data_IF_795683662048
#
_entry.id   IF_795683662048
#
_cell.length_a   1.000
_cell.length_b   1.000
_cell.length_c   1.000
_cell.angle_alpha   90.00
_cell.angle_beta   90.00
_cell.angle_gamma   90.00
#
_symmetry.space_group_name_H-M   'P 1'
#
loop_
_entity.id
_entity.type
_entity.pdbx_description
1 polymer ?
#
# COMPACT_ATOMS: atom_id res chain seq x y z
N UNK A 1 -0.61 -19.89 14.65
CA UNK A 1 -0.48 -18.43 14.17
C UNK A 1 0.08 -18.73 12.96
N UNK A 2 -0.21 -18.69 11.58
CA UNK A 2 0.24 -19.23 10.19
C UNK A 2 0.98 -18.45 10.12
N UNK A 3 2.34 -17.99 9.58
CA UNK A 3 3.24 -17.11 8.78
C UNK A 3 2.84 -17.22 7.25
N UNK A 4 2.39 -16.00 6.98
CA UNK A 4 1.86 -16.51 5.14
C UNK A 4 3.60 -16.00 4.79
N UNK A 5 4.39 -17.17 4.96
CA UNK A 5 5.35 -17.33 4.02
C UNK A 5 4.69 -17.59 2.73
N UNK A 6 4.59 -16.01 1.86
CA UNK A 6 4.44 -16.01 0.71
C UNK A 6 5.61 -16.36 -0.41
N UNK A 7 5.63 -17.33 -1.05
CA UNK A 7 6.60 -17.61 -2.33
C UNK A 7 6.74 -15.89 -2.89
N UNK A 8 8.39 -15.65 -3.02
CA UNK A 8 8.43 -14.60 -3.81
C UNK A 8 7.11 -13.99 -4.78
N UNK A 9 6.26 -12.92 -4.75
CA UNK A 9 5.49 -12.77 -5.61
C UNK A 9 6.00 -12.34 -6.79
N UNK A 10 5.55 -13.21 -8.13
CA UNK A 10 5.96 -12.68 -9.43
C UNK A 10 5.78 -11.23 -9.91
N UNK A 11 7.22 -10.41 -10.02
CA UNK A 11 7.42 -9.14 -10.07
C UNK A 11 6.30 -8.75 -11.69
N UNK A 12 5.18 -7.92 -11.74
CA UNK A 12 4.53 -7.43 -12.40
C UNK A 12 5.17 -6.31 -13.17
N UNK A 13 4.74 -5.48 -14.22
CA UNK A 13 5.53 -4.81 -15.54
C UNK A 13 5.48 -3.40 -14.26
N UNK A 14 6.76 -2.76 -14.37
CA UNK A 14 6.95 -1.14 -13.93
C UNK A 14 5.94 -0.20 -14.36
N UNK A 15 5.51 0.49 -13.86
CA UNK A 15 4.46 1.61 -14.28
C UNK A 15 5.38 3.00 -14.10
N UNK A 16 4.92 4.18 -15.04
CA UNK A 16 5.26 5.14 -15.10
C UNK A 16 4.18 6.31 -14.43
N UNK A 17 4.29 6.53 -12.86
CA UNK A 17 3.35 7.62 -12.22
C UNK A 17 3.65 8.62 -12.17
N UNK A 18 3.11 9.89 -12.35
CA UNK A 18 4.08 11.22 -12.36
C UNK A 18 5.59 11.35 -12.62
N UNK A 19 6.05 10.69 -13.84
CA UNK A 19 7.49 10.74 -13.74
C UNK A 19 8.16 9.68 -13.18
N UNK A 20 7.84 8.66 -12.34
CA UNK A 20 8.63 7.99 -11.66
C UNK A 20 7.79 6.70 -11.60
N UNK A 21 9.34 5.99 -11.84
CA UNK A 21 9.00 4.11 -11.91
C UNK A 21 7.94 3.32 -10.23
N UNK A 22 7.10 2.71 -10.92
CA UNK A 22 6.54 2.39 -9.63
C UNK A 22 6.18 0.34 -10.27
N UNK A 23 7.07 -0.15 -9.47
CA UNK A 23 7.18 -1.77 -9.76
C UNK A 23 6.56 -1.96 -9.02
N UNK A 24 5.25 -3.16 -9.64
CA UNK A 24 4.19 -3.88 -9.36
C UNK A 24 4.15 -5.25 -9.33
N UNK A 25 3.43 -5.76 -8.56
CA UNK A 25 3.40 -7.37 -8.38
C UNK A 25 2.64 -7.63 -9.47
N UNK A 26 1.78 -7.11 -9.77
CA UNK A 26 1.05 -7.70 -11.30
C UNK A 26 -0.41 -6.39 -11.29
N UNK A 27 -0.69 -6.28 -12.67
CA UNK A 27 -1.71 -5.10 -13.32
C UNK A 27 -2.15 -6.11 -14.20
N UNK A 28 -3.78 -6.25 -14.14
CA UNK A 28 -4.59 -6.79 -15.26
C UNK A 28 -5.93 -6.29 -14.95
N UNK A 29 -6.47 -5.92 -15.94
CA UNK A 29 -8.10 -5.40 -15.99
C UNK A 29 -8.60 -4.50 -15.20
N UNK A 30 -7.50 -3.33 -14.89
CA UNK A 30 -7.74 -1.99 -14.43
C UNK A 30 -7.52 -2.12 -12.25
N UNK A 31 -6.98 -3.36 -12.27
CA UNK A 31 -6.70 -4.04 -10.97
C UNK A 31 -5.27 -3.97 -10.89
N UNK A 32 -4.74 -3.47 -10.04
CA UNK A 32 -2.98 -2.85 -9.87
C UNK A 32 -2.71 -3.88 -8.22
N UNK A 33 -2.07 -5.09 -8.73
CA UNK A 33 -1.52 -5.57 -7.54
C UNK A 33 0.17 -4.42 -6.78
N UNK A 34 0.05 -4.14 -5.77
CA UNK A 34 1.60 -3.66 -5.38
C UNK A 34 2.20 -3.93 -3.64
N UNK A 35 3.07 -3.33 -3.60
CA UNK A 35 3.87 -3.62 -2.11
C UNK A 35 3.31 -2.59 -1.45
N UNK A 36 2.95 -2.39 0.23
CA UNK A 36 3.15 -1.19 0.65
C UNK A 36 4.70 -0.91 0.64
N UNK A 37 5.71 -0.98 0.13
CA UNK A 37 6.90 -0.52 0.39
C UNK A 37 6.74 0.74 -1.23
N UNK A 38 6.31 -0.01 -2.29
CA UNK A 38 6.16 0.89 -3.22
C UNK A 38 5.23 1.67 -3.31
N UNK A 39 4.08 1.59 -2.43
CA UNK A 39 2.62 2.85 -2.57
C UNK A 39 3.26 3.69 -1.51
N UNK A 40 4.14 3.20 -0.29
CA UNK A 40 4.17 3.89 1.33
C UNK A 40 5.31 4.10 2.23
N UNK A 41 6.56 3.59 1.17
CA UNK A 41 7.86 3.60 1.76
C UNK A 41 8.58 4.42 0.84
N UNK A 42 8.45 4.56 -0.26
CA UNK A 42 9.34 5.14 -1.38
C UNK A 42 8.46 6.62 -1.59
N UNK A 43 8.98 7.44 -2.25
CA UNK A 43 8.43 8.46 -2.38
C UNK A 43 7.29 9.00 -3.01
N UNK A 44 6.30 8.94 -2.38
CA UNK A 44 4.71 9.01 -3.21
C UNK A 44 4.43 10.06 -2.63
N UNK A 45 3.96 10.68 -3.31
CA UNK A 45 2.91 12.17 -2.89
C UNK A 45 1.26 11.76 -3.64
N UNK A 46 0.63 12.74 -2.76
CA UNK A 46 -0.66 12.64 -3.02
C UNK A 46 -1.32 12.47 -4.79
N UNK A 47 -0.65 13.01 -5.43
CA UNK A 47 -0.70 13.62 -6.56
C UNK A 47 -0.65 12.12 -7.90
N UNK A 48 0.38 11.26 -6.98
CA UNK A 48 0.45 9.62 -7.33
C UNK A 48 -0.61 9.09 -6.86
N UNK A 49 -1.39 8.96 -5.85
CA UNK A 49 -2.81 8.62 -5.67
C UNK A 49 -3.83 9.12 -6.40
N UNK A 50 -4.02 10.55 -6.32
CA UNK A 50 -5.18 11.00 -7.53
C UNK A 50 -4.96 9.97 -9.04
N UNK A 51 -3.35 9.98 -9.47
CA UNK A 51 -2.97 9.19 -10.83
C UNK A 51 -3.43 7.80 -10.77
N UNK A 52 -3.49 7.10 -9.70
CA UNK A 52 -3.67 5.88 -9.65
C UNK A 52 -5.23 5.31 -9.30
N UNK A 53 -5.52 6.29 -8.48
CA UNK A 53 -7.19 6.30 -8.80
C UNK A 53 -8.31 6.09 -10.01
N UNK A 54 -7.50 6.76 -10.47
CA UNK A 54 -8.09 7.36 -12.34
C UNK A 54 -7.73 5.72 -13.65
N UNK A 55 -6.54 5.40 -12.93
CA UNK A 55 -6.37 4.04 -13.64
C UNK A 55 -6.85 2.54 -13.16
N UNK A 56 -6.89 2.94 -12.02
CA UNK A 56 -7.12 1.60 -11.24
C UNK A 56 -8.44 1.75 -10.53
N UNK A 57 -9.84 0.84 -10.73
CA UNK A 57 -10.85 0.41 -9.95
C UNK A 57 -10.39 -0.29 -8.54
N UNK A 58 -9.38 -0.96 -8.58
CA UNK A 58 -9.18 -2.02 -7.37
C UNK A 58 -7.89 -1.99 -7.17
N UNK A 59 -7.50 -1.64 -6.25
CA UNK A 59 -6.04 -2.20 -5.76
C UNK A 59 -5.72 -2.83 -4.78
N UNK A 60 -4.84 -3.97 -4.79
CA UNK A 60 -4.62 -4.80 -3.94
C UNK A 60 -2.99 -4.52 -3.62
N UNK A 61 -3.11 -3.95 -1.96
CA UNK A 61 -1.85 -3.49 -1.14
C UNK A 61 -1.33 -4.78 -0.41
N UNK A 62 -0.27 -5.34 -0.82
CA UNK A 62 0.71 -6.15 0.29
C UNK A 62 1.57 -6.22 0.87
N UNK A 63 1.74 -6.75 2.09
CA UNK A 63 2.67 -7.06 2.97
C UNK A 63 2.87 -5.59 4.00
N UNK A 64 1.25 -5.22 4.10
CA UNK A 64 1.54 -3.85 4.96
C UNK A 64 1.93 -4.38 6.64
N UNK A 65 2.89 -3.85 7.15
CA UNK A 65 3.34 -4.03 8.71
C UNK A 65 2.59 -3.68 9.77
N UNK A 66 2.90 -3.75 10.67
CA UNK A 66 2.20 -2.86 11.96
C UNK A 66 3.41 -1.21 11.92
N UNK A 67 2.30 -0.38 11.77
CA UNK A 67 2.63 0.54 11.72
C UNK A 67 3.20 1.03 13.46
N UNK A 68 4.07 1.39 13.33
CA UNK A 68 4.78 1.65 14.92
C UNK A 68 5.17 3.58 14.90
N UNK A 69 5.62 3.92 15.80
CA UNK A 69 5.71 5.08 16.25
C UNK A 69 6.57 4.92 15.10
N UNK A 70 7.74 4.07 14.69
CA UNK A 70 8.98 4.69 14.13
C UNK A 70 8.32 4.64 12.59
N UNK A 71 7.22 4.36 11.75
CA UNK A 71 6.66 4.26 10.77
C UNK A 71 5.27 5.19 10.60
N UNK A 72 5.80 6.46 11.07
CA UNK A 72 5.32 7.77 11.37
C UNK A 72 4.81 8.20 9.82
N UNK A 73 5.94 8.55 9.15
CA UNK A 73 5.59 8.79 7.72
C UNK A 73 4.24 7.52 6.53
N UNK A 74 5.14 6.48 6.79
CA UNK A 74 4.40 5.64 6.29
C UNK A 74 3.44 5.22 6.64
N UNK A 75 2.80 5.21 7.84
CA UNK A 75 1.45 5.78 8.12
C UNK A 75 0.80 6.87 7.76
N UNK A 76 0.96 8.41 7.44
CA UNK A 76 0.86 9.23 6.91
C UNK A 76 -0.16 8.92 5.50
N UNK A 77 1.57 8.47 4.82
CA UNK A 77 1.36 7.73 3.49
C UNK A 77 0.02 6.86 3.55
N UNK A 78 -0.16 5.85 4.14
CA UNK A 78 -1.13 4.80 3.91
C UNK A 78 -2.36 5.52 4.35
N UNK A 79 -2.78 6.28 5.25
CA UNK A 79 -3.61 7.16 5.55
C UNK A 79 -4.41 8.09 4.20
N UNK A 80 -3.39 9.00 3.48
CA UNK A 80 -3.28 9.57 2.68
C UNK A 80 -3.69 8.49 0.70
N UNK A 81 -3.35 7.59 1.12
CA UNK A 81 -3.82 6.47 0.25
C UNK A 81 -5.32 6.20 0.21
N UNK A 82 -5.38 6.03 1.69
CA UNK A 82 -6.84 5.04 1.98
C UNK A 82 -8.07 6.28 2.05
N UNK A 83 -7.61 7.64 2.08
CA UNK A 83 -8.39 8.93 1.90
C UNK A 83 -8.64 8.59 0.36
N UNK A 84 -8.10 8.85 -0.09
CA UNK A 84 -7.76 9.25 -1.60
C UNK A 84 -8.45 8.45 -2.01
N UNK A 85 -8.57 7.09 -1.95
CA UNK A 85 -9.00 5.41 -2.58
C UNK A 85 -10.61 5.89 -2.36
N UNK A 86 -10.46 5.54 -0.74
CA UNK A 86 -12.29 6.25 -0.36
C UNK A 86 -12.49 7.34 -0.92
N UNK A 87 -12.47 8.13 -1.21
CA UNK A 87 -13.03 9.73 -2.16
C UNK A 87 -13.56 9.36 -3.63
N UNK A 88 -12.71 8.72 -4.08
CA UNK A 88 -13.19 8.21 -5.62
C UNK A 88 -13.48 6.68 -5.87
N UNK A 89 -13.67 5.99 -4.74
CA UNK A 89 -14.44 4.55 -5.05
C UNK A 89 -13.52 3.60 -5.56
N UNK A 90 -12.33 3.97 -5.47
CA UNK A 90 -11.27 2.54 -5.79
C UNK A 90 -11.40 1.42 -4.76
N UNK A 91 -11.83 0.26 -4.94
CA UNK A 91 -11.81 -1.10 -4.13
C UNK A 91 -9.91 -1.36 -3.66
N UNK A 92 -9.89 -0.94 -2.30
CA UNK A 92 -8.56 -1.50 -1.87
C UNK A 92 -8.71 -2.69 -0.65
N UNK A 93 -8.16 -3.55 -1.35
CA UNK A 93 -7.42 -4.61 -0.79
C UNK A 93 -6.60 -5.15 -0.30
N UNK A 94 -6.02 -5.05 1.46
CA UNK A 94 -5.25 -5.39 2.68
C UNK A 94 -4.37 -6.47 2.90
N UNK A 95 -3.49 -6.93 2.35
CA UNK A 95 -2.90 -7.84 3.13
C UNK A 95 -2.46 -7.30 4.36
N UNK A 96 -2.27 -7.43 5.06
CA UNK A 96 -1.77 -6.86 6.39
C UNK A 96 -0.87 -8.13 7.90
N UNK A 97 -0.23 -7.95 8.11
CA UNK A 97 0.64 -8.70 9.37
C UNK A 97 -0.11 -8.90 10.48
N UNK A 98 -0.86 -8.14 11.08
CA UNK A 98 -1.87 -8.41 12.19
C UNK A 98 -3.46 -7.88 12.00
N UNK A 99 -4.61 -8.38 12.20
CA UNK A 99 -5.55 -7.78 12.26
C UNK A 99 -5.96 -6.30 11.82
N UNK A 100 -6.70 -5.57 11.35
CA UNK A 100 -6.82 -4.75 11.52
C UNK A 100 -6.67 -3.78 12.20
N UNK A 101 -7.47 -3.88 13.29
CA UNK A 101 -7.79 -3.23 14.66
C UNK A 101 -6.12 -3.06 15.42
N UNK A 102 -5.28 -3.97 15.16
CA UNK A 102 -3.58 -4.13 15.63
C UNK A 102 -2.66 -3.78 14.49
N UNK A 103 -3.31 -3.24 13.32
CA UNK A 103 -2.25 -2.54 12.30
C UNK A 103 -1.40 -0.87 12.56
N UNK A 104 -2.07 -0.55 13.46
CA UNK A 104 -1.68 1.33 14.29
C UNK A 104 -1.57 0.90 15.41
N UNK A 105 0.37 1.21 15.67
CA UNK A 105 0.58 0.94 17.26
C UNK A 105 1.20 1.84 17.63
N UNK A 106 0.48 3.50 18.00
CA UNK A 106 1.13 4.56 18.14
C UNK A 106 2.35 4.38 19.82
N UNK A 107 2.10 3.30 20.35
CA UNK A 107 2.78 3.58 21.85
C UNK A 107 3.96 2.60 21.31
N UNK A 108 5.23 3.72 21.73
CA UNK A 108 6.41 2.90 21.87
C UNK A 108 6.37 1.87 22.68
N UNK A 109 6.79 0.63 22.69
CA UNK A 109 6.75 -0.28 23.58
C UNK A 109 7.91 0.02 24.92
N UNK A 110 7.06 0.36 25.86
CA UNK A 110 7.92 0.66 27.10
C UNK A 110 8.68 -0.48 27.66
N UNK A 111 9.93 -0.01 27.84
CA UNK A 111 11.22 -1.28 27.88
C UNK A 111 11.23 -1.02 29.18
#
# INVERSE_FOLDING_TARGET
MARAGGAPRAAGPTLEINHRELPTLGVENQTLAASFATLCVDARSQHDYIALSRLFHTVMLFDVPVMTAQLESEARRFIALVDEFYERHVKLVVSAAVPLYDIYQWRAAEV
#
